data_IF_235879568935
#
_entry.id   IF_235879568935
#
_cell.length_a   1.000
_cell.length_b   1.000
_cell.length_c   1.000
_cell.angle_alpha   90.00
_cell.angle_beta   90.00
_cell.angle_gamma   90.00
#
_symmetry.space_group_name_H-M   'P 1'
#
loop_
_entity.id
_entity.type
_entity.pdbx_description
1 polymer ?
#
# COMPACT_ATOMS: atom_id res chain seq x y z
N UNK A 1 -17.83 -10.60 1.16
CA UNK A 1 -16.83 -11.52 1.57
C UNK A 1 -17.67 -12.00 2.65
N UNK A 2 -17.56 -13.25 3.18
CA UNK A 2 -18.13 -14.07 4.51
C UNK A 2 -17.27 -14.86 5.51
N UNK A 3 -16.71 -14.51 6.19
CA UNK A 3 -15.50 -14.72 6.91
C UNK A 3 -15.94 -15.98 8.46
N UNK A 4 -15.64 -17.25 8.02
CA UNK A 4 -16.44 -17.80 9.55
C UNK A 4 -14.67 -17.83 9.85
N UNK A 5 -15.14 -17.64 11.47
CA UNK A 5 -13.88 -18.18 12.55
C UNK A 5 -14.46 -18.55 13.31
N UNK A 6 -13.55 -19.89 14.07
CA UNK A 6 -13.76 -20.61 15.05
C UNK A 6 -13.36 -20.55 16.05
N UNK A 7 -13.79 -19.84 17.41
CA UNK A 7 -13.19 -18.89 18.36
C UNK A 7 -13.96 -19.69 19.86
N UNK A 8 -13.57 -19.35 21.02
CA UNK A 8 -14.15 -20.11 22.20
C UNK A 8 -14.53 -19.16 22.49
N UNK A 9 -16.11 -19.63 23.25
CA UNK A 9 -16.85 -18.51 23.81
C UNK A 9 -15.97 -17.48 24.84
N UNK A 10 -14.59 -17.63 25.83
CA UNK A 10 -14.51 -16.55 26.28
C UNK A 10 -13.23 -16.00 25.37
N UNK A 11 -13.09 -16.36 24.25
CA UNK A 11 -12.37 -15.39 23.05
C UNK A 11 -13.23 -14.86 22.56
N UNK A 12 -14.37 -14.78 22.38
CA UNK A 12 -15.26 -14.13 21.83
C UNK A 12 -15.94 -12.86 22.82
N UNK A 13 -16.04 -13.51 23.80
CA UNK A 13 -16.34 -12.18 25.34
C UNK A 13 -15.09 -11.00 25.16
N UNK A 14 -13.73 -11.70 25.24
CA UNK A 14 -12.40 -10.85 25.50
C UNK A 14 -12.64 -9.78 24.04
N UNK A 15 -13.03 -10.25 22.83
CA UNK A 15 -13.23 -9.56 21.52
C UNK A 15 -14.20 -8.65 21.77
N UNK A 16 -15.04 -8.59 22.17
CA UNK A 16 -16.18 -7.85 22.08
C UNK A 16 -16.17 -6.84 23.32
N UNK A 17 -15.61 -6.87 24.10
CA UNK A 17 -14.82 -5.76 25.00
C UNK A 17 -14.08 -5.09 24.34
N UNK A 18 -12.92 -5.81 23.87
CA UNK A 18 -11.91 -5.12 22.90
C UNK A 18 -12.29 -3.98 22.05
N UNK A 19 -13.89 -4.70 21.00
CA UNK A 19 -14.20 -3.94 20.10
C UNK A 19 -15.39 -2.78 20.69
N UNK A 20 -15.75 -3.00 22.15
CA UNK A 20 -16.22 -1.65 22.42
C UNK A 20 -15.56 -0.88 23.08
N UNK A 21 -14.45 -1.07 23.69
CA UNK A 21 -13.56 -0.02 24.07
C UNK A 21 -12.71 0.89 23.08
N UNK A 22 -12.70 0.42 21.34
CA UNK A 22 -12.78 1.15 20.78
C UNK A 22 -13.43 1.60 20.16
N UNK A 23 -14.87 1.45 20.42
CA UNK A 23 -15.96 2.56 20.16
C UNK A 23 -16.57 1.49 19.12
N UNK A 24 -15.67 0.33 18.42
CA UNK A 24 -16.59 -0.21 16.69
C UNK A 24 -17.35 -1.52 17.08
N UNK A 25 -17.66 -1.94 16.26
CA UNK A 25 -18.52 -2.98 16.23
C UNK A 25 -17.29 -3.92 16.52
N UNK A 26 -17.88 -5.59 17.09
CA UNK A 26 -17.28 -6.55 16.63
C UNK A 26 -16.93 -7.19 15.04
N UNK A 27 -17.22 -6.59 13.96
CA UNK A 27 -17.35 -7.12 13.14
C UNK A 27 -16.14 -6.00 12.16
N UNK A 28 -15.61 -4.99 12.61
CA UNK A 28 -15.04 -3.49 11.96
C UNK A 28 -13.47 -3.81 12.58
N UNK A 29 -14.20 -4.16 14.07
CA UNK A 29 -12.39 -4.77 14.84
C UNK A 29 -11.61 -5.53 14.18
N UNK A 30 -12.30 -6.87 14.58
CA UNK A 30 -11.81 -8.32 13.73
C UNK A 30 -11.24 -8.37 12.39
N UNK A 31 -12.04 -7.24 11.50
CA UNK A 31 -11.77 -6.64 10.08
C UNK A 31 -10.64 -6.12 9.56
N UNK A 32 -10.24 -5.02 10.61
CA UNK A 32 -9.22 -4.27 10.58
C UNK A 32 -7.86 -5.15 11.29
N UNK A 33 -8.14 -6.56 12.07
CA UNK A 33 -6.87 -6.52 12.45
C UNK A 33 -6.74 -7.97 12.07
N UNK A 34 -7.77 -8.55 11.11
CA UNK A 34 -7.64 -9.94 10.81
C UNK A 34 -6.64 -9.78 9.02
N UNK A 35 -7.33 -8.33 8.36
CA UNK A 35 -6.62 -8.06 7.21
C UNK A 35 -4.92 -7.67 7.37
N UNK A 36 -4.06 -8.14 6.87
CA UNK A 36 -2.76 -6.97 7.37
C UNK A 36 -2.80 -5.50 6.48
N UNK A 37 -3.04 -5.18 7.48
CA UNK A 37 -2.77 -3.31 7.26
C UNK A 37 -1.31 -3.40 6.92
N UNK A 38 -1.74 -2.98 5.39
CA UNK A 38 -0.68 -2.54 4.59
C UNK A 38 0.07 -1.26 5.23
N UNK A 39 1.33 -1.51 5.53
CA UNK A 39 2.34 -0.46 6.32
C UNK A 39 2.28 0.63 4.87
N UNK A 40 1.24 1.29 5.54
CA UNK A 40 0.90 2.26 3.83
C UNK A 40 2.39 3.42 4.44
N UNK A 41 2.77 3.50 5.48
CA UNK A 41 4.20 4.42 5.91
C UNK A 41 5.31 4.06 5.20
N UNK A 42 5.85 2.55 5.42
CA UNK A 42 6.60 2.08 4.32
C UNK A 42 6.25 2.25 3.17
N UNK A 43 5.44 2.23 2.40
CA UNK A 43 4.85 2.56 1.20
C UNK A 43 5.18 3.91 0.58
N UNK A 44 4.47 4.68 1.73
CA UNK A 44 4.83 6.06 1.48
C UNK A 44 6.62 6.43 1.65
N UNK A 45 7.14 5.77 2.24
CA UNK A 45 8.40 5.78 2.38
C UNK A 45 9.52 5.82 1.28
N UNK A 46 8.85 4.33 0.79
CA UNK A 46 9.52 3.92 -0.69
C UNK A 46 9.14 5.09 -1.76
N UNK A 47 7.75 5.28 -1.60
CA UNK A 47 7.69 6.32 -2.71
C UNK A 47 9.00 8.15 -2.94
N UNK A 48 8.72 8.21 -1.75
CA UNK A 48 9.51 9.65 -1.39
C UNK A 48 11.35 8.92 -1.84
N UNK A 49 11.64 8.36 -1.18
CA UNK A 49 12.68 7.35 -1.70
C UNK A 49 13.22 7.97 -3.67
N UNK A 50 12.11 6.98 -3.86
CA UNK A 50 11.78 6.97 -5.93
C UNK A 50 11.86 8.18 -5.97
N UNK A 51 11.37 9.38 -6.02
CA UNK A 51 10.39 10.35 -6.12
C UNK A 51 12.04 11.30 -5.80
N UNK A 52 12.64 11.59 -4.67
CA UNK A 52 13.54 12.21 -4.47
C UNK A 52 14.48 12.62 -5.37
N UNK A 53 15.41 11.41 -5.91
CA UNK A 53 16.51 11.50 -6.81
C UNK A 53 15.47 12.01 -8.11
N UNK A 54 14.32 12.10 -8.69
CA UNK A 54 13.92 12.26 -9.59
C UNK A 54 12.97 13.98 -9.94
N UNK A 55 13.09 14.75 -8.70
CA UNK A 55 12.73 15.89 -8.15
C UNK A 55 14.29 16.68 -8.72
N UNK A 56 15.39 16.33 -7.75
CA UNK A 56 16.94 16.68 -7.96
C UNK A 56 17.41 16.96 -9.61
N UNK A 57 17.33 15.59 -10.40
CA UNK A 57 17.43 15.53 -12.07
C UNK A 57 16.74 16.46 -12.68
N UNK A 58 15.21 16.85 -12.45
CA UNK A 58 14.13 17.52 -12.66
C UNK A 58 14.80 19.07 -12.23
N UNK A 59 15.08 19.71 -11.40
CA UNK A 59 15.51 20.73 -10.56
C UNK A 59 17.07 21.04 -11.44
N UNK A 60 17.64 20.33 -11.65
CA UNK A 60 19.02 20.15 -12.58
C UNK A 60 18.83 20.15 -13.85
N UNK A 61 17.69 19.92 -14.62
CA UNK A 61 17.57 20.55 -15.78
C UNK A 61 17.72 19.15 -16.34
N UNK A 62 17.66 18.36 -16.39
CA UNK A 62 17.61 16.92 -16.67
C UNK A 62 16.79 15.77 -17.34
N UNK A 63 15.63 16.74 -18.26
CA UNK A 63 14.60 16.76 -19.05
C UNK A 63 15.36 15.70 -20.37
N UNK A 64 14.43 14.60 -20.65
CA UNK A 64 14.37 14.03 -21.79
C UNK A 64 14.34 14.83 -22.98
N UNK A 65 15.19 14.89 -23.85
CA UNK A 65 14.64 15.63 -25.26
C UNK A 65 13.88 14.46 -26.29
N UNK A 66 13.97 13.33 -25.99
CA UNK A 66 13.51 12.11 -26.79
C UNK A 66 11.92 11.91 -26.66
N UNK A 67 11.51 12.50 -28.03
CA UNK A 67 9.90 12.47 -28.80
C UNK A 67 9.50 11.10 -27.53
N UNK A 68 8.32 10.64 -27.50
CA UNK A 68 7.27 9.69 -27.50
C UNK A 68 7.93 8.22 -28.16
N UNK A 69 7.63 8.49 -29.75
CA UNK A 69 7.75 8.13 -30.91
C UNK A 69 9.16 7.04 -30.29
N UNK A 70 10.70 8.21 -30.58
CA UNK A 70 11.78 7.33 -30.40
C UNK A 70 12.07 6.54 -29.43
N UNK A 71 11.32 7.02 -28.01
CA UNK A 71 11.64 6.23 -27.20
C UNK A 71 10.47 4.54 -27.37
N UNK A 72 9.88 4.74 -27.87
CA UNK A 72 9.37 3.48 -28.39
C UNK A 72 9.99 2.85 -29.65
N UNK A 73 10.42 3.21 -30.33
CA UNK A 73 11.60 2.81 -31.52
C UNK A 73 12.64 1.83 -30.62
N UNK A 74 13.12 3.22 -29.57
CA UNK A 74 14.57 2.48 -29.03
C UNK A 74 14.55 1.27 -27.89
N UNK A 75 13.29 0.97 -27.52
CA UNK A 75 12.78 -0.05 -26.91
C UNK A 75 12.02 -0.81 -27.21
N UNK A 76 11.83 -1.00 -28.34
CA UNK A 76 11.51 -2.12 -29.41
C UNK A 76 12.27 -2.39 -30.27
N UNK A 77 13.44 -1.86 -30.64
CA UNK A 77 14.83 -2.42 -30.97
C UNK A 77 15.82 -3.09 -30.03
N UNK A 78 15.80 -2.20 -28.53
CA UNK A 78 16.37 -3.41 -27.51
C UNK A 78 15.83 -4.60 -27.35
N UNK A 79 14.04 -4.88 -27.73
CA UNK A 79 13.73 -6.08 -27.27
C UNK A 79 14.04 -7.34 -28.68
N UNK A 80 14.41 -6.64 -29.38
CA UNK A 80 15.23 -7.62 -30.47
C UNK A 80 16.71 -8.47 -30.18
#
# INVERSE_FOLDING_TARGET
MRLSIDITPEQLQHLKAAAALQGQSIKNYVLERALPKGNEQEALKKLETFLGPRVDKAIAGKISTSSVDSIFEEELAKAK
#
